data_IF_925223051871
#
_entry.id   IF_925223051871
#
_cell.length_a   1.000
_cell.length_b   1.000
_cell.length_c   1.000
_cell.angle_alpha   90.00
_cell.angle_beta   90.00
_cell.angle_gamma   90.00
#
_symmetry.space_group_name_H-M   'P 1'
#
loop_
_entity.id
_entity.type
_entity.pdbx_description
1 polymer ?
#
# COMPACT_ATOMS: atom_id res chain seq x y z
N UNK A 1 9.92 6.87 15.03
CA UNK A 1 9.75 7.38 13.35
C UNK A 1 10.25 6.84 12.66
N UNK A 2 9.18 5.07 12.13
CA UNK A 2 9.34 4.35 10.71
C UNK A 2 9.62 4.52 9.59
N UNK A 3 9.82 3.77 8.66
CA UNK A 3 9.39 3.99 7.10
C UNK A 3 8.51 2.54 7.06
N UNK A 4 7.85 3.58 6.23
CA UNK A 4 6.61 2.29 5.41
C UNK A 4 6.95 2.13 4.15
N UNK A 5 6.28 1.43 3.31
CA UNK A 5 6.57 1.23 2.02
C UNK A 5 5.60 2.15 1.06
N UNK A 6 5.68 2.84 -0.15
CA UNK A 6 5.21 3.46 -0.78
C UNK A 6 4.90 2.96 -2.06
N UNK A 7 4.01 2.70 -2.73
CA UNK A 7 3.59 2.41 -4.14
C UNK A 7 3.52 3.62 -5.31
N UNK A 8 4.14 3.64 -5.96
CA UNK A 8 3.78 4.72 -6.96
C UNK A 8 2.84 4.00 -8.17
N UNK A 9 1.76 4.24 -7.95
CA UNK A 9 0.44 3.68 -9.13
C UNK A 9 0.74 3.83 -10.23
N UNK A 10 1.49 5.18 -10.89
CA UNK A 10 1.29 4.61 -12.18
C UNK A 10 2.56 4.33 -12.96
N UNK A 11 3.59 3.85 -12.07
CA UNK A 11 4.74 2.89 -12.39
C UNK A 11 4.33 1.51 -12.42
N UNK A 12 3.39 1.24 -11.02
CA UNK A 12 2.91 -0.60 -10.67
C UNK A 12 2.20 -0.20 -11.52
N UNK A 13 1.19 0.38 -11.92
CA UNK A 13 0.05 0.16 -12.92
C UNK A 13 0.33 -0.07 -14.72
N UNK A 14 1.60 0.09 -15.27
CA UNK A 14 1.99 -0.12 -16.42
C UNK A 14 2.33 -1.85 -16.15
N UNK A 15 2.63 -2.26 -15.34
CA UNK A 15 2.69 -3.80 -15.49
C UNK A 15 2.13 -4.55 -14.37
N UNK A 16 1.14 -5.60 -14.78
CA UNK A 16 0.54 -6.71 -13.91
C UNK A 16 1.20 -7.79 -12.92
N UNK A 17 2.46 -7.68 -12.53
CA UNK A 17 3.18 -8.22 -12.01
C UNK A 17 2.50 -8.90 -10.39
N UNK A 18 2.18 -8.66 -9.47
CA UNK A 18 1.93 -8.95 -8.33
C UNK A 18 2.54 -9.45 -7.73
N UNK A 19 4.29 -9.51 -7.76
CA UNK A 19 5.23 -9.90 -7.38
C UNK A 19 5.26 -9.83 -6.05
N UNK A 20 5.46 -8.39 -5.52
CA UNK A 20 5.51 -8.09 -4.31
C UNK A 20 4.67 -8.61 -2.99
N UNK A 21 3.48 -9.13 -3.20
CA UNK A 21 2.08 -9.73 -2.75
C UNK A 21 2.32 -11.06 -1.93
N UNK A 22 3.24 -11.70 -2.81
CA UNK A 22 3.71 -13.17 -2.38
C UNK A 22 4.81 -12.81 -1.78
N UNK A 23 5.99 -11.82 -1.61
CA UNK A 23 7.04 -11.90 -1.41
C UNK A 23 7.09 -11.28 -0.04
N UNK A 24 6.13 -10.56 0.54
CA UNK A 24 6.28 -10.00 1.67
C UNK A 24 5.98 -10.80 2.76
N UNK A 25 6.62 -10.31 3.45
CA UNK A 25 6.92 -11.52 4.99
C UNK A 25 5.66 -11.45 5.98
N UNK A 26 5.37 -10.63 5.76
CA UNK A 26 3.78 -10.27 6.67
C UNK A 26 2.40 -9.97 5.83
N UNK A 27 2.33 -11.19 6.20
CA UNK A 27 0.65 -11.45 5.50
C UNK A 27 -0.45 -10.72 4.91
N UNK A 28 -0.45 -10.16 4.36
CA UNK A 28 -2.16 -9.27 4.03
C UNK A 28 -0.97 -7.60 4.16
N UNK A 29 0.02 -7.32 4.13
CA UNK A 29 0.52 -5.91 4.06
C UNK A 29 0.50 -5.12 2.65
N UNK A 30 0.32 -6.52 1.47
CA UNK A 30 0.10 -5.83 0.14
C UNK A 30 -0.95 -6.97 -0.46
N UNK A 31 -1.86 -5.60 -0.93
CA UNK A 31 -2.63 -6.14 -1.73
C UNK A 31 -2.80 -5.72 -3.35
N UNK A 32 -3.92 -6.64 -4.29
CA UNK A 32 -3.68 -5.81 -5.29
C UNK A 32 -5.31 -5.37 -5.61
N UNK A 33 -5.23 -4.09 -6.31
CA UNK A 33 -6.47 -3.46 -6.82
C UNK A 33 -6.59 -3.76 -8.20
N UNK A 34 -7.62 -4.11 -8.85
CA UNK A 34 -7.99 -4.04 -10.16
C UNK A 34 -8.47 -2.93 -10.23
N UNK A 35 -9.34 -2.16 -9.68
CA UNK A 35 -10.04 -0.97 -9.83
C UNK A 35 -9.21 0.25 -9.72
N UNK A 36 -8.00 0.00 -8.57
CA UNK A 36 -7.31 1.58 -7.99
C UNK A 36 -6.49 1.90 -9.36
N UNK A 37 -6.23 1.37 -10.32
CA UNK A 37 -5.10 1.25 -11.16
C UNK A 37 -6.29 1.83 -12.71
N UNK A 38 -7.43 1.03 -12.84
CA UNK A 38 -8.35 0.94 -14.08
C UNK A 38 -9.30 2.46 -13.89
N UNK A 39 -9.34 2.79 -13.13
CA UNK A 39 -10.31 4.06 -12.15
C UNK A 39 -9.28 5.35 -12.53
N UNK A 40 -7.92 5.17 -12.35
CA UNK A 40 -6.70 6.18 -12.72
C UNK A 40 -7.01 6.34 -14.49
N UNK A 41 -7.01 5.38 -14.95
CA UNK A 41 -7.38 5.56 -16.37
C UNK A 41 -5.88 4.50 -17.04
N UNK A 42 -5.37 3.76 -16.26
CA UNK A 42 -4.45 2.80 -16.38
C UNK A 42 -4.86 1.52 -16.81
N UNK A 43 -4.08 0.93 -17.74
CA UNK A 43 -4.60 -0.07 -18.00
C UNK A 43 -4.53 -1.49 -17.43
N UNK A 44 -3.74 -1.26 -16.44
CA UNK A 44 -3.92 -2.83 -14.69
C UNK A 44 -4.49 -2.01 -14.06
N UNK A 45 -4.52 -2.77 -12.93
CA UNK A 45 -4.78 -2.35 -11.52
C UNK A 45 -3.27 -2.24 -10.84
N UNK A 46 -3.40 -1.79 -9.88
CA UNK A 46 -2.30 -1.40 -9.01
C UNK A 46 -2.08 -2.48 -7.05
N UNK A 47 -1.10 -2.12 -6.92
CA UNK A 47 -0.46 -2.84 -5.48
C UNK A 47 -0.81 -1.82 -4.56
N UNK A 48 -1.52 -1.82 -3.24
CA UNK A 48 -1.39 -1.07 -2.37
C UNK A 48 -0.54 -1.36 -0.87
N UNK A 49 0.11 -0.68 0.06
CA UNK A 49 0.28 -1.01 1.20
C UNK A 49 -0.91 -0.65 2.16
N UNK A 50 -1.25 -1.68 3.21
CA UNK A 50 -2.09 -1.67 4.57
C UNK A 50 -0.50 -1.08 5.58
N UNK A 51 -0.63 0.34 5.76
CA UNK A 51 0.17 0.91 6.55
C UNK A 51 0.63 0.06 7.51
N UNK A 52 -0.75 -0.37 8.85
CA UNK A 52 -0.55 -0.49 10.07
C UNK A 52 0.24 -1.75 9.65
N UNK A 53 0.43 -2.43 8.79
CA UNK A 53 0.86 -3.88 8.73
C UNK A 53 2.35 -3.71 8.43
N UNK A 54 2.62 -2.79 7.41
CA UNK A 54 3.98 -2.31 7.23
C UNK A 54 5.13 -2.58 8.28
N UNK A 55 5.78 -3.51 8.24
CA UNK A 55 7.35 -3.67 9.15
C UNK A 55 8.51 -3.09 8.87
N UNK A 56 8.49 -2.48 7.83
CA UNK A 56 9.15 -1.48 7.22
C UNK A 56 10.73 -2.44 6.70
N UNK A 57 10.51 -3.50 6.36
CA UNK A 57 11.57 -4.55 5.89
C UNK A 57 12.37 -4.55 4.55
N UNK A 58 11.65 -3.50 4.07
CA UNK A 58 12.36 -3.05 2.69
C UNK A 58 12.18 -4.33 1.47
N UNK A 59 11.98 -5.17 2.02
CA UNK A 59 11.84 -6.31 0.64
C UNK A 59 11.01 -6.81 -0.26
N UNK A 60 9.69 -5.46 -0.48
CA UNK A 60 8.95 -5.30 -1.33
C UNK A 60 9.72 -4.56 -2.43
N UNK A 61 10.85 -3.55 -2.03
CA UNK A 61 11.57 -2.58 -3.02
C UNK A 61 12.14 -3.31 -3.60
N UNK A 62 13.23 -4.47 -2.62
CA UNK A 62 13.97 -5.33 -3.64
C UNK A 62 13.16 -6.20 -4.64
N UNK A 63 12.14 -6.54 -4.38
CA UNK A 63 11.67 -7.48 -4.80
C UNK A 63 11.01 -6.62 -6.61
N UNK A 64 10.93 -5.48 -6.56
CA UNK A 64 10.11 -4.60 -7.05
C UNK A 64 11.33 -3.89 -8.40
N UNK A 65 12.48 -3.79 -7.89
CA UNK A 65 13.38 -2.96 -8.17
C UNK A 65 14.59 -3.86 -8.83
N UNK A 66 14.79 -5.25 -7.95
CA UNK A 66 15.79 -6.21 -8.59
C UNK A 66 15.17 -7.70 -9.37
N UNK A 67 13.66 -8.00 -8.95
CA UNK A 67 13.20 -9.02 -9.59
C UNK A 67 12.32 -8.76 -10.94
N UNK A 68 11.49 -7.51 -10.57
CA UNK A 68 10.60 -7.08 -11.34
C UNK A 68 10.82 -6.36 -12.22
N UNK A 69 11.90 -5.35 -11.80
CA UNK A 69 12.69 -4.07 -12.78
C UNK A 69 11.26 -3.12 -13.17
N UNK A 70 10.92 -3.01 -12.05
CA UNK A 70 9.82 -1.73 -12.25
C UNK A 70 9.95 -0.44 -11.14
N UNK A 71 10.49 -0.41 -10.88
CA UNK A 71 11.35 0.57 -9.67
C UNK A 71 9.82 1.43 -9.19
N UNK A 72 9.03 0.43 -8.78
CA UNK A 72 7.38 1.41 -8.62
C UNK A 72 7.91 1.28 -6.80
N UNK A 73 8.20 0.82 -6.29
CA UNK A 73 8.02 0.96 -4.72
C UNK A 73 9.59 1.66 -3.92
N UNK A 74 9.06 2.31 -3.15
CA UNK A 74 9.82 3.19 -1.88
C UNK A 74 9.52 3.42 -0.69
N UNK A 75 10.76 3.33 0.18
CA UNK A 75 10.42 3.44 1.68
C UNK A 75 10.47 4.75 2.14
N UNK A 76 9.57 5.66 2.66
CA UNK A 76 9.19 6.43 2.91
C UNK A 76 8.87 6.70 4.40
N UNK A 77 9.06 8.17 5.36
CA UNK A 77 8.65 7.92 6.64
C UNK A 77 6.90 8.23 6.70
N UNK A 78 6.81 7.80 7.84
CA UNK A 78 5.04 7.59 7.77
C UNK A 78 4.64 9.27 8.29
N UNK A 79 4.78 10.05 8.09
CA UNK A 79 4.62 11.31 8.24
C UNK A 79 4.91 11.97 7.10
N UNK A 80 5.72 11.49 5.89
CA UNK A 80 5.53 12.08 4.40
C UNK A 80 4.82 10.89 3.33
N UNK A 81 3.94 10.15 4.23
CA UNK A 81 3.24 9.36 3.33
C UNK A 81 1.40 10.29 2.50
N UNK A 82 1.49 9.89 1.16
CA UNK A 82 0.72 10.92 0.96
C UNK A 82 -0.97 10.17 1.54
N UNK A 83 -2.13 11.14 1.79
CA UNK A 83 -3.33 10.72 2.18
C UNK A 83 -3.92 9.68 1.57
N UNK A 84 -3.45 9.56 0.08
CA UNK A 84 -4.07 8.54 -0.62
C UNK A 84 -3.63 7.36 -0.84
N UNK A 85 -2.59 7.20 0.57
CA UNK A 85 -2.21 5.93 0.92
C UNK A 85 -2.37 5.02 1.84
N UNK A 86 -3.51 5.57 2.53
CA UNK A 86 -4.23 4.85 3.25
C UNK A 86 -5.48 4.10 3.62
N UNK A 87 -5.66 3.23 3.18
CA UNK A 87 -7.09 2.62 3.29
C UNK A 87 -8.05 2.82 4.01
N UNK A 88 -8.98 2.05 3.53
CA UNK A 88 -10.55 2.89 4.44
C UNK A 88 -10.34 2.94 6.21
N UNK A 89 -9.45 1.67 6.59
CA UNK A 89 -9.30 1.22 7.82
C UNK A 89 -8.28 2.16 8.36
N UNK A 90 -7.90 3.58 8.48
CA UNK A 90 -6.89 4.09 8.46
C UNK A 90 -7.23 5.69 7.97
N UNK A 91 -8.66 5.99 8.47
CA UNK A 91 -8.31 7.34 7.93
C UNK A 91 -7.60 8.23 8.79
N UNK A 92 -6.69 9.23 8.40
CA UNK A 92 -5.99 10.39 8.87
C UNK A 92 -7.18 11.35 8.50
N UNK A 93 -8.29 11.81 9.64
CA UNK A 93 -9.41 12.95 9.25
C UNK A 93 -8.14 13.81 10.49
N UNK A 94 -7.60 14.83 9.35
CA UNK A 94 -7.38 16.39 9.42
C UNK A 94 -5.97 16.41 10.79
N UNK A 95 -4.74 16.56 10.36
CA UNK A 95 -4.22 17.08 11.35
C UNK A 95 -3.92 17.46 13.02
N UNK A 96 -4.69 16.93 13.71
CA UNK A 96 -4.99 16.68 14.85
C UNK A 96 -5.02 15.39 15.59
N UNK A 97 -3.88 14.91 15.67
CA UNK A 97 -3.60 13.68 16.46
C UNK A 97 -4.16 13.13 17.28
N UNK A 98 -4.90 12.13 16.87
CA UNK A 98 -5.11 10.47 17.56
C UNK A 98 -5.29 9.55 16.40
N UNK A 99 -4.61 8.58 16.42
CA UNK A 99 -5.27 7.14 15.57
C UNK A 99 -6.10 6.67 16.07
N UNK A 100 -7.30 6.90 15.36
CA UNK A 100 -8.58 5.91 15.44
C UNK A 100 -8.58 4.60 14.91
N UNK A 101 -8.34 4.08 15.91
CA UNK A 101 -8.58 2.28 15.71
C UNK A 101 -9.64 2.11 15.23
N UNK A 102 -10.05 1.87 13.74
CA UNK A 102 -11.89 0.80 13.84
C UNK A 102 -11.78 -0.21 14.32
N UNK A 103 -12.44 -0.76 15.25
CA UNK A 103 -12.59 -1.77 15.88
C UNK A 103 -12.98 -2.91 15.09
N UNK A 104 -12.24 -3.56 14.71
CA UNK A 104 -12.93 -5.04 14.07
C UNK A 104 -14.24 -5.75 14.13
N UNK A 105 -14.54 -5.57 15.03
CA UNK A 105 -16.26 -6.69 14.79
C UNK A 105 -17.36 -5.40 15.12
N UNK A 106 -17.32 -4.48 13.41
CA UNK A 106 -18.58 -4.37 13.34
C UNK A 106 -19.03 -4.71 12.14
N UNK A 107 -19.55 -6.17 11.81
CA UNK A 107 -20.21 -6.55 10.56
C UNK A 107 -21.40 -5.61 10.79
N UNK A 108 -21.86 -4.67 10.02
CA UNK A 108 -23.31 -4.60 9.80
C UNK A 108 -24.60 -5.12 8.92
N UNK A 109 -24.68 -6.00 9.66
CA UNK A 109 -26.05 -7.01 9.02
C UNK A 109 -26.88 -6.00 8.56
N UNK A 110 -27.26 -6.33 7.46
CA UNK A 110 -28.85 -5.95 7.31
C UNK A 110 -28.94 -4.60 7.02
#
# INVERSE_FOLDING_TARGET
>A
MYLVANIDVEICASKSCKLCTQYCPEANTIQYSEAMGTDRGFKYGTAYIAVDRCKGCALCVWVCDTMAKNNAIKMIMIDQLPLAAVTDNIRYEEKTTVAVLSNPMIVIGN
#
